data_IF_020745673801
#
_entry.id   IF_020745673801
#
_cell.length_a   1.000
_cell.length_b   1.000
_cell.length_c   1.000
_cell.angle_alpha   90.00
_cell.angle_beta   90.00
_cell.angle_gamma   90.00
#
_symmetry.space_group_name_H-M   'P 1'
#
loop_
_entity.id
_entity.type
_entity.pdbx_description
1 polymer ?
#
# COMPACT_ATOMS: atom_id res chain seq x y z
N UNK A 1 -5.28 0.12 -12.26
CA UNK A 1 -4.29 0.29 -11.07
C UNK A 1 -3.78 -0.85 -10.98
N UNK A 2 -2.51 -1.01 -10.24
CA UNK A 2 -1.68 -2.12 -10.00
C UNK A 2 -1.42 -2.69 -8.62
N UNK A 3 -1.00 -3.74 -8.39
CA UNK A 3 -0.94 -3.79 -7.07
C UNK A 3 0.98 -3.93 -7.03
N UNK A 4 1.79 -3.21 -6.18
CA UNK A 4 2.72 -3.20 -6.09
C UNK A 4 3.42 -4.42 -4.95
N UNK A 5 4.33 -4.97 -4.69
CA UNK A 5 4.44 -6.03 -3.25
C UNK A 5 5.53 -5.09 -2.47
N UNK A 6 4.63 -4.28 -1.16
CA UNK A 6 5.48 -3.60 -0.32
C UNK A 6 6.47 -4.56 0.81
N UNK A 7 7.51 -4.44 0.68
CA UNK A 7 8.88 -5.36 1.17
C UNK A 7 8.63 -5.27 2.61
N UNK A 8 8.63 -6.54 3.46
CA UNK A 8 8.33 -6.41 4.97
C UNK A 8 9.40 -7.60 5.42
N UNK A 9 9.18 -7.81 6.21
CA UNK A 9 10.07 -8.76 6.83
C UNK A 9 9.23 -10.49 6.56
N UNK A 10 9.96 -10.90 5.92
CA UNK A 10 9.34 -12.89 5.29
C UNK A 10 9.14 -12.64 3.47
N UNK A 11 9.54 -10.98 3.34
CA UNK A 11 9.42 -10.90 1.92
C UNK A 11 10.32 -11.88 1.04
N UNK A 12 11.29 -11.84 0.98
CA UNK A 12 12.39 -12.36 -0.16
C UNK A 12 11.82 -13.33 -0.85
N UNK A 13 11.70 -14.75 -0.58
CA UNK A 13 11.19 -15.68 -1.15
C UNK A 13 9.98 -15.95 -2.03
N UNK A 14 8.90 -15.06 -0.72
CA UNK A 14 7.08 -14.62 -1.33
C UNK A 14 7.26 -13.55 -2.53
N UNK A 15 8.13 -12.97 -2.41
CA UNK A 15 8.27 -12.22 -3.85
C UNK A 15 8.78 -12.40 -5.13
N UNK A 16 9.75 -13.64 -4.86
CA UNK A 16 10.43 -14.08 -5.49
C UNK A 16 9.45 -15.15 -6.55
N UNK A 17 8.58 -15.25 -5.70
CA UNK A 17 8.09 -16.78 -6.09
C UNK A 17 6.64 -16.17 -6.82
N UNK A 18 5.73 -15.09 -6.14
CA UNK A 18 4.71 -14.65 -6.78
C UNK A 18 5.16 -13.46 -8.11
N UNK A 19 6.44 -12.66 -7.96
CA UNK A 19 6.89 -12.35 -9.21
C UNK A 19 7.12 -13.18 -10.58
N UNK A 20 7.61 -14.74 -10.06
CA UNK A 20 7.88 -15.54 -11.06
C UNK A 20 6.14 -16.19 -11.66
N UNK A 21 5.78 -16.38 -10.69
CA UNK A 21 4.05 -17.21 -11.17
C UNK A 21 3.26 -16.06 -12.20
N UNK A 22 3.70 -14.58 -11.55
CA UNK A 22 3.11 -13.59 -12.75
C UNK A 22 3.74 -12.96 -13.96
N UNK A 23 5.12 -13.51 -13.47
CA UNK A 23 5.82 -13.17 -14.89
C UNK A 23 6.32 -12.02 -15.41
N UNK A 24 5.04 -10.91 -14.30
CA UNK A 24 5.64 -9.47 -14.07
C UNK A 24 4.86 -8.97 -12.56
N UNK A 25 5.22 -8.00 -12.17
CA UNK A 25 5.16 -7.25 -10.94
C UNK A 25 6.26 -6.10 -10.66
N UNK A 26 6.11 -5.49 -9.69
CA UNK A 26 6.85 -4.32 -8.84
C UNK A 26 6.87 -4.49 -7.34
N UNK A 27 7.99 -4.94 -7.01
CA UNK A 27 8.16 -4.91 -5.58
C UNK A 27 9.28 -3.92 -4.83
N UNK A 28 8.88 -2.69 -3.89
CA UNK A 28 8.66 -1.60 -3.14
C UNK A 28 9.75 -1.99 -1.96
N UNK A 29 10.90 -2.21 -2.13
CA UNK A 29 12.21 -2.78 -1.19
C UNK A 29 12.21 -1.82 -0.25
N UNK A 30 12.52 -2.33 0.86
CA UNK A 30 12.59 -1.51 2.03
C UNK A 30 13.97 -1.77 2.91
N UNK A 31 15.19 -0.71 3.02
CA UNK A 31 15.83 -0.50 3.57
C UNK A 31 16.24 -0.83 5.17
N UNK A 32 14.50 -0.33 5.58
CA UNK A 32 14.55 -1.06 7.09
C UNK A 32 14.22 -2.47 7.08
N UNK A 33 13.93 -3.60 6.45
CA UNK A 33 13.74 -4.82 6.54
C UNK A 33 14.71 -5.87 5.76
N UNK A 34 15.57 -4.62 4.89
CA UNK A 34 16.89 -5.41 3.97
C UNK A 34 18.03 -4.80 4.09
N UNK A 35 19.11 -5.58 4.35
CA UNK A 35 20.72 -4.97 4.37
C UNK A 35 20.98 -4.60 3.22
N UNK A 36 21.90 -3.95 2.86
CA UNK A 36 22.04 -3.74 1.25
C UNK A 36 22.63 -5.17 0.58
N UNK A 37 23.28 -5.77 1.02
CA UNK A 37 23.55 -7.55 0.75
C UNK A 37 22.37 -7.91 -0.13
N UNK A 38 21.04 -7.73 1.23
CA UNK A 38 19.80 -8.71 0.80
C UNK A 38 18.78 -7.59 -0.28
N UNK A 39 19.27 -6.48 -0.80
CA UNK A 39 18.35 -5.63 -1.55
C UNK A 39 19.31 -5.89 -2.80
N UNK A 40 20.44 -6.06 -2.66
CA UNK A 40 21.57 -6.62 -4.29
C UNK A 40 20.61 -7.65 -4.68
N UNK A 41 21.31 -9.29 -3.59
CA UNK A 41 20.30 -10.65 -3.86
C UNK A 41 18.83 -10.47 -4.12
N UNK A 42 18.15 -9.77 -3.48
CA UNK A 42 16.29 -9.65 -4.03
C UNK A 42 16.51 -8.88 -5.09
N UNK A 43 17.01 -7.81 -5.69
CA UNK A 43 16.50 -7.07 -6.73
C UNK A 43 17.20 -8.10 -7.93
N UNK A 44 18.53 -8.61 -7.51
CA UNK A 44 18.07 -9.52 -8.60
C UNK A 44 17.61 -10.57 -9.37
N UNK A 45 17.25 -11.28 -8.27
CA UNK A 45 16.03 -12.19 -8.19
C UNK A 45 14.76 -11.97 -8.79
N UNK A 46 14.25 -10.81 -8.24
CA UNK A 46 12.98 -10.29 -9.03
C UNK A 46 13.60 -9.75 -10.65
N UNK A 47 14.53 -9.11 -10.81
CA UNK A 47 14.57 -9.02 -12.29
C UNK A 47 14.74 -9.75 -13.17
N UNK A 48 15.61 -10.93 -12.70
CA UNK A 48 15.65 -12.50 -13.84
C UNK A 48 14.35 -13.43 -13.18
N UNK A 49 13.31 -12.97 -12.98
CA UNK A 49 11.89 -13.23 -12.96
C UNK A 49 10.93 -12.39 -13.42
N UNK A 50 11.15 -11.71 -14.41
CA UNK A 50 10.73 -10.07 -15.65
C UNK A 50 9.77 -9.37 -14.49
N UNK A 51 10.44 -9.14 -12.84
CA UNK A 51 9.93 -8.35 -12.43
C UNK A 51 11.06 -6.82 -12.21
N UNK A 52 9.97 -5.94 -11.51
CA UNK A 52 10.48 -4.97 -11.35
C UNK A 52 10.81 -4.46 -9.80
N UNK A 53 12.09 -3.50 -9.45
CA UNK A 53 11.91 -3.13 -8.12
C UNK A 53 11.78 -1.42 -7.94
N UNK A 54 11.36 -1.12 -7.20
CA UNK A 54 11.50 0.45 -7.02
C UNK A 54 12.09 0.23 -5.23
N UNK A 55 12.99 1.24 -4.79
CA UNK A 55 13.82 1.40 -3.50
C UNK A 55 13.08 2.94 -2.96
N UNK A 56 12.23 2.72 -1.83
CA UNK A 56 11.50 3.26 -0.71
C UNK A 56 12.39 3.57 0.19
N UNK A 57 13.32 4.82 0.07
CA UNK A 57 14.30 5.17 0.99
C UNK A 57 13.92 5.38 2.48
N UNK A 58 12.66 5.23 3.03
CA UNK A 58 12.01 4.96 4.03
C UNK A 58 12.49 6.27 5.26
N UNK A 59 12.36 7.46 4.79
CA UNK A 59 13.03 8.54 4.78
C UNK A 59 12.36 9.57 5.72
N UNK A 60 11.14 8.70 6.71
CA UNK A 60 9.86 9.13 7.15
C UNK A 60 10.15 9.71 8.63
N UNK A 61 10.90 9.47 9.23
CA UNK A 61 11.40 9.47 10.53
C UNK A 61 13.09 9.73 10.80
N UNK A 62 13.29 10.88 10.39
CA UNK A 62 14.98 11.25 10.00
C UNK A 62 15.48 10.75 11.71
N UNK A 63 14.72 10.78 12.77
CA UNK A 63 15.50 11.00 14.33
C UNK A 63 15.00 9.09 14.67
N UNK A 64 15.02 8.20 13.43
CA UNK A 64 14.72 6.84 13.50
C UNK A 64 15.82 6.32 14.14
N UNK A 65 15.38 5.03 15.42
CA UNK A 65 17.09 4.49 15.54
C UNK A 65 16.80 3.44 14.90
N UNK A 66 16.05 2.70 14.06
CA UNK A 66 16.10 1.52 13.83
C UNK A 66 17.80 0.72 13.16
N UNK A 67 18.25 -0.08 13.64
CA UNK A 67 19.46 -0.03 13.43
C UNK A 67 19.69 -0.55 11.85
N UNK A 68 19.14 -1.66 11.46
CA UNK A 68 19.00 -1.61 10.29
C UNK A 68 18.76 -0.70 9.37
N UNK A 69 18.17 0.43 8.87
CA UNK A 69 17.61 1.23 7.93
C UNK A 69 18.60 2.69 8.48
N UNK A 70 19.49 2.67 9.53
CA UNK A 70 20.18 4.10 9.81
C UNK A 70 21.53 3.57 9.43
N UNK A 71 21.95 1.71 9.44
CA UNK A 71 23.11 1.23 8.75
C UNK A 71 23.07 1.42 7.30
N UNK A 72 22.49 2.03 6.53
CA UNK A 72 22.39 2.44 5.14
C UNK A 72 23.40 3.43 5.09
N UNK A 73 24.57 3.32 3.41
CA UNK A 73 25.01 4.51 3.07
C UNK A 73 24.40 5.84 3.21
N UNK A 74 23.48 5.86 2.33
CA UNK A 74 22.86 7.23 2.28
C UNK A 74 21.94 7.54 3.42
N UNK A 75 22.15 6.99 4.51
CA UNK A 75 21.54 7.76 5.76
C UNK A 75 22.63 8.34 6.43
N UNK A 76 22.18 9.84 6.80
CA UNK A 76 23.53 10.51 7.14
C UNK A 76 23.38 10.46 8.48
N UNK A 77 24.87 10.76 9.07
CA UNK A 77 25.51 10.61 10.54
C UNK A 77 24.76 11.78 11.44
N UNK A 78 25.02 12.79 11.16
CA UNK A 78 24.43 13.51 11.98
C UNK A 78 23.23 14.90 11.10
N UNK A 79 21.85 14.66 11.85
CA UNK A 79 20.65 14.90 11.42
C UNK A 79 20.32 16.66 11.29
N UNK A 80 21.02 17.01 12.37
CA UNK A 80 20.97 18.96 12.99
C UNK A 80 21.19 19.66 11.85
N UNK A 81 22.29 19.29 11.10
CA UNK A 81 22.77 20.06 10.27
C UNK A 81 22.69 19.43 9.02
N UNK A 82 22.42 18.36 8.34
CA UNK A 82 22.10 17.89 6.96
C UNK A 82 20.78 18.54 6.01
N UNK A 83 19.73 18.60 7.10
CA UNK A 83 18.49 18.90 6.26
C UNK A 83 18.34 20.06 6.11
N UNK A 84 19.07 21.38 6.03
CA UNK A 84 19.19 22.82 5.71
C UNK A 84 20.46 22.89 4.70
N UNK A 85 21.40 21.90 4.58
CA UNK A 85 22.66 21.22 3.91
C UNK A 85 22.39 21.19 2.33
N UNK A 86 22.08 21.88 1.60
CA UNK A 86 22.06 21.36 0.03
C UNK A 86 23.04 19.73 -0.29
N UNK A 87 24.36 20.29 0.39
CA UNK A 87 25.55 19.74 0.11
C UNK A 87 25.05 18.03 0.42
N UNK A 88 24.19 18.12 2.01
CA UNK A 88 24.09 16.60 2.42
C UNK A 88 23.38 16.59 1.63
N UNK A 89 22.04 16.71 1.39
CA UNK A 89 20.67 16.08 0.42
C UNK A 89 21.52 15.69 -0.79
N UNK A 90 22.05 16.58 -1.21
CA UNK A 90 22.83 16.03 -2.94
C UNK A 90 23.79 14.65 -2.62
N UNK A 91 24.37 14.51 -1.26
CA UNK A 91 25.40 13.49 -1.03
C UNK A 91 24.52 12.12 -1.11
N UNK A 92 23.18 12.49 -0.07
CA UNK A 92 22.14 11.52 -0.04
C UNK A 92 21.55 11.14 -1.30
N UNK A 93 21.01 12.04 -2.15
CA UNK A 93 20.72 11.56 -3.82
C UNK A 93 21.35 10.97 -4.24
N UNK A 94 22.61 11.19 -4.49
CA UNK A 94 23.68 10.63 -5.30
C UNK A 94 23.89 9.56 -4.78
N UNK A 95 24.38 8.95 -3.33
CA UNK A 95 24.04 7.75 -2.99
C UNK A 95 22.82 6.86 -3.45
N UNK A 96 21.96 6.96 -3.01
CA UNK A 96 20.94 6.64 -3.77
C UNK A 96 20.91 6.52 -5.10
N UNK A 97 21.18 7.29 -5.58
CA UNK A 97 21.30 7.02 -7.34
C UNK A 97 22.18 6.01 -7.31
N UNK A 98 23.25 5.96 -7.62
CA UNK A 98 24.98 5.28 -7.87
C UNK A 98 24.53 4.11 -6.81
N UNK A 99 24.56 3.78 -5.59
CA UNK A 99 24.94 2.68 -4.98
C UNK A 99 23.90 1.71 -4.92
N UNK A 100 22.18 2.31 -5.00
CA UNK A 100 20.89 1.46 -4.75
C UNK A 100 20.21 1.68 -6.51
N UNK A 101 19.72 2.83 -7.06
CA UNK A 101 18.06 2.61 -8.04
C UNK A 101 19.64 2.18 -9.37
N UNK A 102 20.48 2.95 -8.98
CA UNK A 102 20.64 2.86 -10.69
C UNK A 102 21.59 1.30 -11.07
N UNK A 103 22.84 0.60 -9.40
CA UNK A 103 22.88 -0.75 -9.25
C UNK A 103 21.79 -1.60 -9.57
N UNK A 104 20.78 -1.16 -8.77
CA UNK A 104 19.63 -2.30 -8.78
C UNK A 104 18.59 -2.16 -9.79
N UNK A 105 18.57 -1.61 -10.92
CA UNK A 105 17.96 -0.93 -11.69
C UNK A 105 16.65 -0.40 -11.65
N UNK A 106 16.12 0.11 -10.86
CA UNK A 106 15.26 0.75 -10.15
C UNK A 106 14.53 0.74 -11.53
N UNK A 107 12.76 0.71 -11.24
CA UNK A 107 12.24 1.14 -12.05
C UNK A 107 11.61 2.55 -12.16
N UNK A 108 11.87 3.58 -10.96
CA UNK A 108 11.15 4.59 -10.27
C UNK A 108 12.34 5.26 -9.17
N UNK A 109 12.53 6.40 -9.40
CA UNK A 109 13.36 6.91 -8.14
C UNK A 109 12.57 7.89 -7.12
N UNK A 110 12.39 6.94 -5.64
CA UNK A 110 11.22 7.68 -4.92
C UNK A 110 12.35 8.77 -4.14
N UNK A 111 11.99 9.92 -3.69
CA UNK A 111 12.72 10.79 -3.02
C UNK A 111 12.36 10.74 -1.76
N UNK A 112 13.46 10.76 -0.97
CA UNK A 112 12.73 10.42 0.60
C UNK A 112 12.08 11.55 0.92
N UNK A 113 11.49 11.35 1.82
CA UNK A 113 10.14 12.41 1.96
C UNK A 113 10.11 11.93 3.75
N UNK A 114 10.07 13.60 4.45
CA UNK A 114 9.76 13.32 6.05
C UNK A 114 7.89 13.38 6.53
N UNK A 115 7.49 12.71 6.75
CA UNK A 115 6.32 12.13 7.91
C UNK A 115 5.95 13.74 8.35
N UNK A 116 5.01 14.35 7.91
CA UNK A 116 4.45 15.68 8.45
C UNK A 116 3.32 15.39 9.17
N UNK A 117 3.07 16.00 10.44
CA UNK A 117 1.84 16.36 11.13
C UNK A 117 0.92 17.81 10.64
N UNK A 118 1.43 18.27 9.77
CA UNK A 118 1.45 19.86 9.35
C UNK A 118 1.87 20.52 8.05
N UNK A 119 1.00 20.46 6.92
CA UNK A 119 1.49 21.23 5.73
C UNK A 119 1.64 22.49 5.68
N UNK A 120 3.05 22.47 5.52
CA UNK A 120 3.24 24.51 5.96
C UNK A 120 4.33 24.85 4.85
N UNK A 121 4.77 26.13 4.33
CA UNK A 121 5.33 26.69 4.27
C UNK A 121 6.78 25.83 4.03
N UNK A 122 7.54 25.64 5.74
CA UNK A 122 8.70 24.86 5.71
C UNK A 122 8.54 23.54 5.26
N UNK A 123 7.40 22.45 5.13
CA UNK A 123 6.98 21.33 4.79
C UNK A 123 7.52 21.65 3.00
N UNK A 124 6.79 22.57 2.96
CA UNK A 124 6.90 22.82 0.95
C UNK A 124 8.15 23.19 0.67
N UNK A 125 9.32 24.33 1.18
CA UNK A 125 10.47 24.72 1.30
C UNK A 125 11.26 23.50 1.27
N UNK A 126 11.14 22.23 2.24
CA UNK A 126 11.33 21.13 2.72
C UNK A 126 12.37 20.52 1.17
N UNK A 127 10.51 20.17 0.78
CA UNK A 127 10.51 18.62 -0.04
C UNK A 127 11.04 19.41 -1.54
N UNK A 128 10.65 21.06 -2.17
CA UNK A 128 11.00 21.81 -3.30
C UNK A 128 12.84 21.65 -3.17
N UNK A 129 13.53 21.31 -2.60
CA UNK A 129 15.00 21.75 -2.02
C UNK A 129 15.34 19.99 -2.67
N UNK A 130 14.62 19.66 -1.91
CA UNK A 130 15.29 17.91 -2.36
C UNK A 130 14.45 17.69 -3.50
N UNK A 131 13.63 18.01 -4.32
CA UNK A 131 13.09 17.82 -5.94
C UNK A 131 14.09 18.40 -6.49
N UNK A 132 14.25 19.99 -6.03
CA UNK A 132 15.54 20.87 -6.97
C UNK A 132 16.98 19.94 -7.24
N UNK A 133 17.23 19.48 -6.12
CA UNK A 133 18.98 18.90 -6.08
C UNK A 133 18.65 17.36 -7.36
N UNK A 134 17.38 16.72 -6.96
CA UNK A 134 17.60 15.54 -7.48
C UNK A 134 17.11 15.99 -8.92
N UNK A 135 16.70 16.77 -9.33
CA UNK A 135 16.59 17.25 -10.62
C UNK A 135 17.57 17.81 -11.46
N UNK A 136 18.95 18.41 -10.22
CA UNK A 136 19.93 19.04 -10.78
C UNK A 136 20.85 17.56 -11.34
N UNK A 137 20.67 16.30 -10.66
CA UNK A 137 21.57 15.07 -10.85
C UNK A 137 20.66 14.31 -12.09
N UNK A 138 20.04 15.07 -13.15
CA UNK A 138 19.43 14.49 -14.47
C UNK A 138 19.43 12.77 -14.35
N UNK A 139 18.68 12.73 -13.16
CA UNK A 139 17.93 10.98 -13.36
C UNK A 139 17.16 10.88 -14.40
N UNK A 140 17.49 9.13 -14.79
CA UNK A 140 16.78 8.88 -15.99
C UNK A 140 15.55 8.54 -15.74
N UNK A 141 15.46 8.10 -14.79
CA UNK A 141 13.84 7.48 -14.22
C UNK A 141 13.12 8.61 -13.99
N UNK A 142 11.89 7.84 -13.96
CA UNK A 142 10.49 9.12 -13.39
C UNK A 142 10.98 8.77 -11.94
N UNK A 143 11.12 10.63 -11.11
CA UNK A 143 11.15 11.27 -9.82
C UNK A 143 9.29 10.56 -9.53
N UNK A 144 9.84 10.38 -8.15
CA UNK A 144 8.14 10.59 -7.27
C UNK A 144 8.99 10.78 -5.77
N UNK A 145 7.91 12.25 -5.24
CA UNK A 145 7.93 12.78 -4.07
C UNK A 145 7.39 12.08 -3.12
N UNK A 146 7.74 11.90 -1.90
CA UNK A 146 7.34 11.26 -1.56
C UNK A 146 6.15 11.68 -0.06
N UNK A 147 5.03 11.46 -0.25
CA UNK A 147 3.91 12.35 0.31
C UNK A 147 3.84 11.54 1.89
N UNK A 148 4.58 11.69 3.01
CA UNK A 148 3.78 10.86 4.39
C UNK A 148 3.43 12.04 5.04
N UNK A 149 2.04 11.50 5.42
CA UNK A 149 1.27 12.39 6.35
C UNK A 149 0.59 11.54 7.61
N UNK A 150 0.31 12.12 8.75
CA UNK A 150 0.08 12.05 9.59
C UNK A 150 -1.51 11.53 9.53
N UNK A 151 -1.97 11.17 10.65
CA UNK A 151 -4.00 11.30 10.82
C UNK A 151 -4.01 12.58 10.64
N UNK A 152 -3.54 13.12 11.38
CA UNK A 152 -4.12 14.96 11.67
C UNK A 152 -4.46 15.44 10.29
N UNK A 153 -3.20 15.29 9.53
CA UNK A 153 -3.19 16.09 8.03
C UNK A 153 -4.50 15.16 7.39
N UNK A 154 -4.54 13.73 7.13
CA UNK A 154 -5.65 13.49 6.97
C UNK A 154 -6.98 13.35 7.07
N UNK A 155 -6.93 14.01 8.22
CA UNK A 155 -8.50 14.55 8.85
C UNK A 155 -8.73 15.83 8.19
N UNK A 156 -7.81 16.89 8.06
CA UNK A 156 -8.39 18.12 7.80
C UNK A 156 -8.25 18.47 6.22
N UNK A 157 -9.26 18.63 5.93
CA UNK A 157 -10.09 18.83 4.41
C UNK A 157 -8.94 20.15 3.56
N UNK A 158 -8.65 21.18 4.83
CA UNK A 158 -7.40 22.00 4.41
C UNK A 158 -6.56 21.89 4.17
N UNK A 159 -5.89 21.25 5.09
CA UNK A 159 -4.69 20.78 5.12
C UNK A 159 -4.41 19.91 3.61
N UNK A 160 -5.29 18.86 3.34
CA UNK A 160 -5.40 18.43 2.01
C UNK A 160 -4.97 19.31 1.02
N UNK A 161 -5.93 20.68 0.58
CA UNK A 161 -5.75 21.64 -0.01
C UNK A 161 -4.45 22.68 -0.06
N UNK A 162 -4.09 22.70 0.98
CA UNK A 162 -2.87 23.09 1.08
C UNK A 162 -1.77 22.66 0.36
N UNK A 163 -1.73 20.86 0.40
CA UNK A 163 -0.56 20.07 0.02
C UNK A 163 -1.25 20.04 -1.71
N UNK A 164 -2.03 20.02 -2.44
CA UNK A 164 -2.52 19.82 -3.39
C UNK A 164 -1.52 21.39 -4.28
N UNK A 165 -2.35 22.72 -3.67
CA UNK A 165 -1.58 23.79 -3.75
C UNK A 165 -0.18 24.02 -4.30
N UNK A 166 0.56 23.38 -3.31
CA UNK A 166 2.60 23.17 -3.02
C UNK A 166 2.67 22.34 -3.87
N UNK A 167 1.88 20.89 -4.31
CA UNK A 167 2.23 19.88 -5.04
C UNK A 167 2.43 20.47 -6.74
N UNK A 168 1.11 21.45 -6.86
CA UNK A 168 1.20 21.82 -8.41
C UNK A 168 2.58 22.71 -8.95
N UNK A 169 3.43 22.81 -8.03
CA UNK A 169 4.90 23.66 -8.41
C UNK A 169 5.85 22.77 -8.42
N UNK A 170 5.75 21.52 -8.25
CA UNK A 170 6.58 20.46 -7.53
C UNK A 170 6.85 19.72 -9.22
N UNK A 171 8.47 19.73 -9.72
CA UNK A 171 8.82 19.67 -10.96
C UNK A 171 8.88 17.75 -10.43
N UNK A 172 8.04 16.56 -10.44
CA UNK A 172 8.55 15.26 -10.85
C UNK A 172 6.97 14.51 -11.89
N UNK A 173 7.40 13.60 -11.79
CA UNK A 173 6.11 12.58 -12.23
C UNK A 173 5.63 11.89 -11.78
N UNK A 174 5.76 11.98 -10.55
CA UNK A 174 4.41 11.53 -9.65
C UNK A 174 5.06 11.63 -8.13
N UNK A 175 3.71 10.45 -7.15
CA UNK A 175 3.97 10.90 -5.64
C UNK A 175 3.61 9.18 -5.14
N UNK A 176 4.37 8.91 -4.18
CA UNK A 176 4.25 8.17 -3.61
C UNK A 176 3.58 8.44 -2.35
N UNK A 177 2.55 8.33 -1.92
CA UNK A 177 1.77 8.61 -0.92
C UNK A 177 1.52 7.48 0.69
N UNK A 178 2.16 7.82 1.30
CA UNK A 178 2.20 6.99 2.71
C UNK A 178 1.55 7.67 3.72
N UNK A 179 -0.09 7.59 3.62
CA UNK A 179 -0.62 8.13 4.89
C UNK A 179 -0.82 7.18 6.04
N UNK A 180 -0.64 7.80 7.28
CA UNK A 180 -1.23 7.12 8.93
C UNK A 180 -2.50 7.07 8.45
N UNK A 181 -3.34 5.74 8.97
CA UNK A 181 -4.87 5.69 9.15
C UNK A 181 -4.74 5.89 10.86
N UNK A 182 -6.02 6.68 11.06
CA UNK A 182 -6.78 6.60 12.75
C UNK A 182 -5.78 5.74 13.56
N UNK A 183 -5.26 5.82 14.75
CA UNK A 183 -5.26 4.74 15.89
C UNK A 183 -4.26 3.71 15.10
N UNK A 184 -4.13 3.56 14.08
CA UNK A 184 -3.22 2.44 13.72
C UNK A 184 -3.84 1.74 13.08
N UNK A 185 -5.54 1.84 12.81
CA UNK A 185 -5.93 0.44 12.45
C UNK A 185 -6.02 -0.13 10.96
N UNK A 186 -6.16 -1.21 11.11
CA UNK A 186 -6.19 -1.66 9.51
C UNK A 186 -7.32 -1.58 8.67
N UNK A 187 -8.27 -1.51 9.56
CA UNK A 187 -9.35 -1.49 8.66
C UNK A 187 -9.66 -0.03 9.26
N UNK A 188 -10.14 0.94 8.50
CA UNK A 188 -10.33 2.12 8.85
C UNK A 188 -11.86 2.41 9.14
N UNK A 189 -12.16 2.84 10.07
CA UNK A 189 -13.72 3.18 10.47
C UNK A 189 -14.59 4.70 10.28
N UNK A 190 -13.11 5.82 9.76
CA UNK A 190 -13.74 6.83 9.51
C UNK A 190 -13.72 7.56 8.13
N UNK A 191 -15.10 7.78 7.67
CA UNK A 191 -15.28 7.83 6.39
C UNK A 191 -14.55 9.58 5.96
N UNK A 192 -14.09 10.04 6.63
CA UNK A 192 -13.26 11.47 6.25
C UNK A 192 -11.94 11.58 5.94
N UNK A 193 -11.66 10.76 6.58
CA UNK A 193 -9.94 9.78 6.11
C UNK A 193 -9.87 9.15 5.13
N UNK A 194 -11.00 8.50 4.34
CA UNK A 194 -11.07 7.98 3.22
C UNK A 194 -11.51 9.00 2.00
N UNK A 195 -12.07 10.00 2.40
CA UNK A 195 -12.49 10.99 1.31
C UNK A 195 -11.42 12.00 1.00
N UNK A 196 -10.57 12.23 2.13
CA UNK A 196 -9.41 12.98 2.01
C UNK A 196 -8.40 12.43 1.20
N UNK A 197 -8.13 11.12 1.45
CA UNK A 197 -7.22 10.48 0.69
C UNK A 197 -7.63 10.40 -1.13
N UNK A 198 -8.98 9.94 -0.96
CA UNK A 198 -9.33 10.15 -2.57
C UNK A 198 -9.34 11.16 -3.04
N UNK A 199 -9.42 12.86 -2.33
CA UNK A 199 -9.11 14.03 -3.02
C UNK A 199 -8.07 14.22 -3.23
N UNK A 200 -7.19 13.84 -2.32
CA UNK A 200 -5.51 14.10 -2.65
C UNK A 200 -5.08 13.14 -3.68
N UNK A 201 -5.67 11.80 -3.95
CA UNK A 201 -4.85 11.14 -4.96
C UNK A 201 -6.01 11.84 -6.03
N UNK A 202 -6.77 12.40 -6.38
CA UNK A 202 -7.60 12.53 -7.39
C UNK A 202 -6.87 14.05 -7.96
N UNK A 203 -6.64 14.89 -6.89
CA UNK A 203 -6.35 16.34 -7.46
C UNK A 203 -4.76 16.10 -7.52
N UNK A 204 -3.63 14.94 -7.28
CA UNK A 204 -2.67 14.61 -7.60
C UNK A 204 -2.88 14.18 -9.33
N UNK A 205 -3.68 13.20 -9.22
CA UNK A 205 -4.50 12.70 -10.70
C UNK A 205 -4.55 13.95 -12.14
N UNK A 206 -5.25 14.88 -11.40
CA UNK A 206 -5.84 15.91 -12.07
C UNK A 206 -4.65 17.12 -12.63
N UNK A 207 -3.67 16.88 -11.72
CA UNK A 207 -2.40 17.70 -12.12
C UNK A 207 -1.49 17.12 -12.97
N UNK A 208 -1.86 15.79 -13.89
CA UNK A 208 -1.08 14.57 -14.62
C UNK A 208 -0.20 14.01 -14.20
N UNK A 209 0.09 14.03 -12.40
CA UNK A 209 0.92 13.24 -12.07
C UNK A 209 0.75 11.45 -11.83
N UNK A 210 1.27 10.54 -11.88
CA UNK A 210 0.73 9.18 -11.13
C UNK A 210 1.27 9.36 -9.96
N UNK A 211 0.04 8.61 -9.09
CA UNK A 211 0.15 8.46 -7.95
C UNK A 211 0.39 6.54 -7.48
N UNK A 212 0.76 6.18 -6.36
CA UNK A 212 1.11 5.13 -6.19
C UNK A 212 0.89 5.42 -4.18
N UNK A 213 0.27 4.37 -3.67
CA UNK A 213 -0.32 4.49 -2.42
C UNK A 213 0.60 3.18 -1.90
N UNK A 214 1.58 3.97 -0.99
CA UNK A 214 2.39 2.54 0.38
C UNK A 214 1.09 2.28 1.23
N UNK A 215 1.45 0.61 1.38
CA UNK A 215 0.99 0.44 3.31
C UNK A 215 -0.52 0.45 3.08
N UNK A 216 -0.64 -0.52 2.09
CA UNK A 216 -1.67 -0.56 1.75
C UNK A 216 -2.94 -1.67 1.55
N UNK A 217 -4.18 -1.83 1.83
CA UNK A 217 -4.70 -3.10 2.08
C UNK A 217 -6.10 -3.16 1.25
N UNK A 218 -6.95 -3.88 0.91
CA UNK A 218 -8.22 -4.29 0.76
C UNK A 218 -9.14 -3.10 0.25
N UNK A 219 -9.33 -2.32 1.78
CA UNK A 219 -10.49 -1.77 1.48
C UNK A 219 -10.07 -0.26 0.95
N UNK A 220 -8.21 -0.26 0.62
CA UNK A 220 -8.07 1.07 -0.33
C UNK A 220 -8.19 0.66 -1.54
N UNK A 221 -8.99 -0.38 -2.29
CA UNK A 221 -9.62 -0.52 -3.87
C UNK A 221 -10.57 0.19 -3.95
N UNK A 222 -11.15 1.51 -3.37
CA UNK A 222 -11.61 2.61 -3.52
C UNK A 222 -10.83 3.71 -4.30
N UNK A 223 -9.57 3.70 -3.87
CA UNK A 223 -8.71 4.39 -4.46
C UNK A 223 -8.94 4.32 -5.93
N UNK A 224 -9.25 3.59 -6.74
CA UNK A 224 -9.82 3.21 -8.29
C UNK A 224 -10.69 4.06 -8.92
N UNK A 225 -11.48 4.70 -7.94
CA UNK A 225 -12.66 5.92 -8.53
C UNK A 225 -11.74 7.47 -8.48
N UNK A 226 -9.86 7.47 -8.29
CA UNK A 226 -9.31 8.89 -8.59
C UNK A 226 -8.10 8.24 -9.63
N UNK A 227 -8.45 6.83 -10.31
CA UNK A 227 -7.79 5.93 -11.14
C UNK A 227 -6.12 6.36 -10.52
N UNK A 228 -5.77 5.79 -9.39
CA UNK A 228 -4.59 5.83 -8.52
C UNK A 228 -3.90 4.42 -9.61
N UNK A 229 -2.35 4.98 -9.68
CA UNK A 229 -1.71 3.97 -10.50
C UNK A 229 -1.79 2.61 -9.77
N UNK A 230 -1.21 2.64 -8.66
CA UNK A 230 -0.94 1.45 -7.83
C UNK A 230 -1.12 1.28 -6.21
N UNK A 231 -1.53 0.54 -5.64
CA UNK A 231 -1.35 0.38 -4.25
C UNK A 231 -0.05 -0.86 -3.93
N UNK A 232 0.48 -0.45 -2.98
CA UNK A 232 1.65 -1.47 -1.77
C UNK A 232 0.92 -2.02 -1.02
N UNK A 233 0.97 -3.86 -1.01
CA UNK A 233 0.94 -4.48 -0.08
C UNK A 233 1.37 -5.67 0.33
N UNK A 234 1.71 -6.37 1.53
CA UNK A 234 2.59 -6.93 1.71
C UNK A 234 2.03 -8.59 2.34
N UNK A 235 2.94 -8.83 3.36
CA UNK A 235 2.39 -10.33 4.21
C UNK A 235 1.33 -9.74 5.44
N UNK A 236 2.36 -8.92 6.09
CA UNK A 236 2.18 -8.43 7.55
C UNK A 236 1.15 -7.16 7.71
N UNK A 237 0.46 -7.16 8.68
CA UNK A 237 -0.66 -5.93 8.80
C UNK A 237 0.40 -4.60 8.90
N UNK A 238 1.59 -4.84 9.29
CA UNK A 238 2.44 -3.25 9.60
C UNK A 238 3.18 -3.33 7.90
N UNK A 239 2.90 -4.02 7.05
CA UNK A 239 3.03 -3.44 5.49
C UNK A 239 1.70 -3.46 4.74
N UNK A 240 1.03 -2.66 5.56
CA UNK A 240 -0.83 -3.05 4.86
C UNK A 240 -1.67 -2.10 5.34
N UNK A 241 -0.99 -1.70 6.53
CA UNK A 241 -1.48 0.21 7.12
C UNK A 241 -0.05 0.66 7.62
N UNK A 242 0.30 1.74 7.29
CA UNK A 242 1.56 2.45 7.95
C UNK A 242 1.74 2.62 9.12
N UNK A 243 3.03 2.72 10.12
CA UNK A 243 3.04 2.91 11.70
C UNK A 243 3.90 3.31 11.41
N UNK A 244 4.19 4.81 11.75
CA UNK A 244 5.52 5.27 12.46
C UNK A 244 6.79 5.01 13.23
N UNK A 245 5.91 3.69 14.74
CA UNK A 245 6.72 2.67 15.37
C UNK A 245 7.32 2.19 14.86
N UNK A 246 7.28 1.66 14.01
CA UNK A 246 8.02 0.45 12.82
C UNK A 246 9.71 1.22 12.74
N UNK A 247 10.01 2.60 13.16
CA UNK A 247 10.80 2.85 12.31
C UNK A 247 11.73 2.90 13.22
N UNK A 248 11.26 2.97 14.86
CA UNK A 248 12.23 2.91 15.68
C UNK A 248 12.52 1.65 16.23
N UNK A 249 13.28 1.81 17.17
CA UNK A 249 13.72 0.68 17.76
C UNK A 249 12.62 -0.57 18.35
N UNK A 250 13.18 -1.55 17.83
CA UNK A 250 11.35 -2.90 18.45
C UNK A 250 11.61 -2.78 19.88
N UNK A 251 10.63 -2.41 20.52
CA UNK A 251 10.08 -2.99 21.81
C UNK A 251 9.76 -4.50 21.88
N UNK A 252 10.27 -5.43 22.78
CA UNK A 252 10.14 -6.81 23.40
C UNK A 252 8.71 -6.95 23.48
N UNK A 253 8.20 -7.78 22.15
CA UNK A 253 7.04 -7.99 22.42
C UNK A 253 6.36 -9.42 21.47
N UNK A 254 6.13 -10.46 22.07
CA UNK A 254 5.93 -11.90 21.65
C UNK A 254 4.61 -11.48 21.24
N UNK A 255 4.14 -10.99 19.65
CA UNK A 255 2.90 -11.19 19.09
C UNK A 255 2.89 -13.01 18.56
N UNK A 256 1.51 -13.29 18.99
CA UNK A 256 0.62 -14.47 18.84
C UNK A 256 0.50 -14.59 17.54
N UNK A 257 1.16 -15.34 16.95
CA UNK A 257 1.06 -15.94 15.25
C UNK A 257 -0.17 -16.72 15.70
N UNK A 258 -1.19 -15.87 14.20
CA UNK A 258 -2.20 -16.90 13.66
C UNK A 258 -2.24 -17.23 11.82
N UNK A 259 -2.80 -17.81 11.63
CA UNK A 259 -2.87 -18.04 10.48
C UNK A 259 -4.22 -17.78 9.47
N UNK A 260 -4.56 -17.15 8.65
CA UNK A 260 -5.72 -16.41 8.09
C UNK A 260 -5.57 -16.58 6.89
N UNK A 261 -7.32 -16.83 6.42
CA UNK A 261 -7.85 -17.34 5.07
C UNK A 261 -8.34 -15.78 4.51
N UNK A 262 -8.10 -15.13 3.41
CA UNK A 262 -8.96 -14.22 3.08
C UNK A 262 -9.57 -14.41 1.80
N UNK A 263 -11.22 -13.90 2.03
CA UNK A 263 -12.17 -14.12 1.63
C UNK A 263 -12.45 -13.05 0.49
N UNK A 264 -12.22 -13.15 -0.54
CA UNK A 264 -12.00 -12.04 -1.47
C UNK A 264 -13.60 -11.67 -1.78
N UNK A 265 -14.39 -12.46 -1.52
CA UNK A 265 -15.77 -12.00 -1.97
C UNK A 265 -16.49 -10.82 -0.82
N UNK A 266 -15.68 -11.21 0.42
CA UNK A 266 -16.20 -11.06 1.49
C UNK A 266 -15.60 -9.94 1.98
N UNK A 267 -14.54 -9.37 1.19
CA UNK A 267 -13.59 -8.80 1.74
C UNK A 267 -12.76 -8.84 3.02
N UNK A 268 -13.12 -9.93 3.79
CA UNK A 268 -12.47 -10.16 5.16
C UNK A 268 -11.65 -11.35 5.45
N UNK A 269 -10.97 -11.38 6.43
CA UNK A 269 -9.69 -11.95 6.65
C UNK A 269 -10.40 -13.27 7.76
N UNK A 270 -10.37 -13.90 7.64
CA UNK A 270 -10.67 -15.44 9.09
C UNK A 270 -9.68 -16.27 9.38
N UNK A 271 -9.80 -16.52 10.79
CA UNK A 271 -8.80 -17.59 11.22
C UNK A 271 -9.00 -18.86 10.75
N UNK A 272 -8.62 -19.53 10.64
CA UNK A 272 -8.74 -21.05 10.27
C UNK A 272 -10.05 -22.06 11.61
N UNK A 273 -10.14 -21.64 12.69
CA UNK A 273 -11.06 -22.00 13.82
C UNK A 273 -12.61 -21.57 13.38
N UNK A 274 -12.53 -20.18 12.45
CA UNK A 274 -13.43 -19.76 12.16
C UNK A 274 -14.11 -20.39 10.82
N UNK A 275 -12.92 -21.21 9.90
CA UNK A 275 -13.27 -21.84 8.89
C UNK A 275 -13.87 -23.29 8.99
N UNK A 276 -13.48 -23.84 10.29
CA UNK A 276 -13.41 -25.06 10.93
C UNK A 276 -15.18 -25.14 11.22
N UNK A 277 -16.02 -23.75 11.91
CA UNK A 277 -17.32 -23.55 12.01
C UNK A 277 -18.00 -23.30 11.30
N UNK A 278 -17.91 -23.20 9.81
CA UNK A 278 -18.00 -22.88 8.56
C UNK A 278 -18.39 -24.80 8.07
N UNK A 279 -17.22 -25.32 8.30
CA UNK A 279 -17.27 -26.83 7.78
C UNK A 279 -18.46 -27.56 8.53
N UNK A 280 -18.49 -27.52 9.99
CA UNK A 280 -19.36 -28.17 10.91
C UNK A 280 -20.74 -27.71 10.17
N UNK A 281 -20.78 -26.07 9.61
CA UNK A 281 -22.15 -25.67 9.04
C UNK A 281 -22.87 -26.27 8.08
N UNK A 282 -21.63 -26.56 7.33
CA UNK A 282 -21.56 -26.99 5.81
C UNK A 282 -22.18 -25.74 4.98
N UNK A 283 -21.09 -24.83 5.28
CA UNK A 283 -21.10 -23.48 4.49
C UNK A 283 -19.83 -23.04 4.17
N UNK A 284 -18.57 -24.70 3.61
CA UNK A 284 -18.13 -24.21 3.21
C UNK A 284 -17.31 -23.47 2.14
N UNK A 285 -17.89 -23.89 1.29
CA UNK A 285 -18.28 -23.63 -0.13
C UNK A 285 -18.89 -22.23 -0.10
N UNK A 286 -19.42 -21.62 0.71
CA UNK A 286 -19.85 -20.13 0.48
C UNK A 286 -18.40 -19.21 0.84
N UNK A 287 -17.60 -19.68 1.26
CA UNK A 287 -16.40 -19.28 1.95
C UNK A 287 -14.93 -19.57 0.71
N UNK A 288 -15.56 -20.35 -0.48
CA UNK A 288 -14.54 -20.98 -1.12
C UNK A 288 -13.97 -19.07 -1.80
N UNK A 289 -12.81 -18.87 -2.37
CA UNK A 289 -12.23 -18.14 -3.35
C UNK A 289 -12.97 -18.64 -5.08
N UNK A 290 -13.62 -17.68 -5.63
CA UNK A 290 -13.39 -17.89 -7.02
C UNK A 290 -12.30 -18.01 -7.75
N UNK A 291 -12.60 -19.24 -8.97
CA UNK A 291 -11.03 -19.57 -9.77
C UNK A 291 -10.96 -18.82 -10.26
N UNK A 292 -11.80 -17.41 -10.87
CA UNK A 292 -10.85 -16.34 -11.33
C UNK A 292 -10.26 -15.56 -10.58
N UNK A 293 -9.93 -15.56 -9.59
CA UNK A 293 -9.08 -15.09 -8.54
C UNK A 293 -7.67 -16.22 -8.97
N UNK A 294 -7.56 -16.92 -9.28
CA UNK A 294 -6.30 -17.80 -10.08
C UNK A 294 -5.32 -18.59 -8.41
N UNK A 295 -6.06 -18.32 -7.91
CA UNK A 295 -5.20 -18.65 -6.30
C UNK A 295 -5.12 -19.70 -5.76
N UNK A 296 -4.11 -20.86 -6.10
CA UNK A 296 -4.33 -22.35 -5.71
C UNK A 296 -3.98 -22.68 -3.86
N UNK A 297 -3.16 -21.25 -3.58
CA UNK A 297 -3.10 -21.57 -2.46
C UNK A 297 -3.51 -21.89 -1.61
N UNK A 298 -4.71 -21.46 -1.53
CA UNK A 298 -5.68 -21.76 -0.38
C UNK A 298 -6.71 -22.83 -0.96
N UNK A 299 -6.57 -23.74 -1.85
CA UNK A 299 -7.51 -25.20 -2.27
C UNK A 299 -7.74 -25.73 -1.31
N UNK A 300 -6.66 -26.29 -0.48
CA UNK A 300 -6.37 -27.32 0.61
C UNK A 300 -7.13 -27.23 1.48
N UNK A 301 -7.70 -26.12 1.55
CA UNK A 301 -8.78 -25.47 2.95
C UNK A 301 -10.49 -26.00 2.09
N UNK A 302 -10.33 -26.25 1.40
CA UNK A 302 -11.84 -26.15 0.78
C UNK A 302 -12.18 -28.03 0.14
N UNK A 303 -11.09 -28.22 0.32
CA UNK A 303 -10.76 -30.18 -0.38
C UNK A 303 -11.91 -31.04 -0.06
N UNK A 304 -12.58 -30.64 1.35
CA UNK A 304 -13.49 -31.15 1.53
C UNK A 304 -13.81 -32.07 3.25
N UNK A 305 -12.00 -32.12 3.41
CA UNK A 305 -11.31 -32.41 4.86
C UNK A 305 -11.53 -30.83 6.16
N UNK A 306 -11.83 -31.08 7.66
CA UNK A 306 -12.11 -30.48 8.15
C UNK A 306 -10.75 -28.72 7.82
N UNK A 307 -10.70 -27.88 7.57
CA UNK A 307 -9.86 -26.26 7.29
C UNK A 307 -8.90 -26.88 8.30
N UNK A 308 -9.00 -26.95 9.80
CA UNK A 308 -7.14 -27.02 10.24
C UNK A 308 -7.00 -28.08 10.57
N UNK A 309 -7.32 -29.39 10.42
CA UNK A 309 -6.69 -30.52 9.49
C UNK A 309 -5.87 -30.60 8.21
N UNK A 310 -6.28 -29.87 7.50
CA UNK A 310 -5.15 -29.73 6.21
C UNK A 310 -4.17 -28.93 6.82
N UNK A 311 -3.09 -29.17 5.14
CA UNK A 311 -1.82 -28.84 5.35
C UNK A 311 -1.22 -26.94 5.33
N UNK A 312 -2.57 -26.32 5.18
CA UNK A 312 -2.80 -24.83 5.47
C UNK A 312 -1.86 -23.83 5.99
N UNK A 313 -0.74 -23.35 5.50
CA UNK A 313 0.14 -22.66 6.20
C UNK A 313 0.44 -21.37 6.28
N UNK A 314 1.29 -20.64 6.55
CA UNK A 314 1.64 -19.01 6.95
C UNK A 314 2.15 -18.41 5.40
N UNK A 315 3.04 -19.30 5.05
CA UNK A 315 3.45 -18.66 3.30
C UNK A 315 1.77 -18.68 2.55
N UNK A 316 1.71 -20.28 2.27
CA UNK A 316 0.10 -19.95 1.83
C UNK A 316 -0.96 -18.55 1.71
N UNK A 317 -1.03 -18.82 3.12
CA UNK A 317 -2.05 -17.54 3.47
C UNK A 317 -1.44 -15.99 2.50
N UNK A 318 -0.19 -15.72 2.80
CA UNK A 318 0.47 -14.78 2.67
C UNK A 318 0.42 -14.95 0.29
N UNK A 319 0.62 -16.06 0.11
CA UNK A 319 0.86 -15.98 -0.95
C UNK A 319 -0.77 -15.89 -1.38
N UNK A 320 -1.77 -16.29 -0.89
CA UNK A 320 -3.48 -16.34 -1.44
C UNK A 320 -3.46 -14.95 -1.32
N UNK A 321 -3.60 -14.13 -0.21
CA UNK A 321 -4.01 -12.75 -0.08
C UNK A 321 -3.81 -12.10 -1.33
N UNK A 322 -2.23 -11.76 -1.63
CA UNK A 322 -1.36 -10.74 -2.33
C UNK A 322 -1.97 -11.29 -3.95
N UNK A 323 -2.42 -12.79 -4.58
CA UNK A 323 -2.39 -12.94 -5.42
C UNK A 323 -4.14 -12.65 -5.37
N UNK A 324 -4.88 -12.81 -4.50
CA UNK A 324 -6.41 -12.31 -4.87
C UNK A 324 -6.15 -10.88 -4.91
N UNK A 325 -5.67 -9.79 -3.83
CA UNK A 325 -5.59 -8.58 -4.03
C UNK A 325 -5.17 -7.81 -5.75
N UNK A 326 -3.70 -8.74 -5.89
CA UNK A 326 -3.50 -8.58 -7.58
C UNK A 326 -4.73 -8.36 -8.34
N UNK A 327 -5.66 -9.60 -8.55
CA UNK A 327 -7.14 -9.57 -9.55
C UNK A 327 -7.52 -8.43 -8.94
N UNK A 328 -7.89 -8.35 -8.02
CA UNK A 328 -8.94 -6.93 -7.84
C UNK A 328 -8.54 -5.82 -7.70
N UNK A 329 -7.38 -5.61 -7.50
CA UNK A 329 -6.84 -4.41 -8.55
C UNK A 329 -6.35 -3.54 -9.84
N UNK A 330 -6.33 -5.16 -10.40
CA UNK A 330 -6.31 -5.15 -11.88
C UNK A 330 -7.63 -4.75 -12.48
N UNK A 331 -8.65 -5.44 -11.78
CA UNK A 331 -10.12 -5.45 -12.18
C UNK A 331 -10.55 -4.31 -11.38
N UNK A 332 -10.31 -3.27 -10.90
CA UNK A 332 -10.77 -2.53 -9.54
C UNK A 332 -11.06 -0.99 -10.93
N UNK A 333 -10.18 -1.02 -11.73
CA UNK A 333 -10.27 0.15 -12.65
C UNK A 333 -11.15 0.09 -13.78
N UNK A 334 -11.97 0.75 -14.50
CA UNK A 334 -12.62 -0.06 -15.47
C UNK A 334 -12.73 1.37 -16.30
N UNK A 335 -13.35 0.76 -17.70
CA UNK A 335 -12.98 1.94 -18.98
C UNK A 335 -13.76 3.10 -18.73
N UNK A 336 -14.91 3.54 -18.02
CA UNK A 336 -15.44 4.56 -17.18
C UNK A 336 -15.46 5.23 -15.93
N UNK A 337 -15.25 6.50 -15.66
CA UNK A 337 -15.38 6.29 -13.97
C UNK A 337 -17.00 6.10 -13.34
N UNK A 338 -17.72 6.07 -14.38
CA UNK A 338 -19.29 5.31 -13.98
C UNK A 338 -19.31 4.01 -13.69
N UNK A 339 -18.52 3.26 -14.73
CA UNK A 339 -18.55 1.53 -14.69
C UNK A 339 -17.77 1.16 -12.86
N UNK A 340 -16.44 1.92 -13.12
CA UNK A 340 -15.72 1.83 -11.99
C UNK A 340 -16.25 1.93 -10.64
N UNK A 341 -17.17 2.94 -10.67
CA UNK A 341 -18.27 3.38 -9.58
C UNK A 341 -19.15 2.35 -9.22
N UNK A 342 -19.88 1.96 -10.30
CA UNK A 342 -20.94 0.67 -9.74
C UNK A 342 -20.44 -0.64 -9.51
N UNK A 343 -18.91 -1.14 -9.91
CA UNK A 343 -18.23 -2.40 -9.73
C UNK A 343 -17.79 -2.20 -8.43
N UNK A 344 -17.59 -0.90 -7.98
CA UNK A 344 -16.87 -0.51 -6.79
C UNK A 344 -18.13 -1.03 -5.69
N UNK A 345 -19.39 0.09 -6.14
CA UNK A 345 -20.64 -0.38 -5.21
C UNK A 345 -21.08 -1.82 -4.96
N UNK A 346 -21.12 -2.03 -6.17
CA UNK A 346 -21.64 -3.71 -6.00
C UNK A 346 -20.31 -4.58 -5.50
N UNK A 347 -19.37 -4.65 -5.38
CA UNK A 347 -18.08 -5.14 -4.35
C UNK A 347 -18.60 -4.77 -3.03
N UNK A 348 -18.83 -4.34 -2.46
CA UNK A 348 -19.08 -3.24 -1.88
C UNK A 348 -20.05 -4.00 -1.01
N UNK A 349 -21.32 -3.78 -1.67
CA UNK A 349 -22.62 -4.81 -0.99
C UNK A 349 -22.86 -5.93 -1.46
N UNK A 350 -21.94 -6.67 -2.21
CA UNK A 350 -21.44 -8.28 -1.86
C UNK A 350 -20.65 -8.84 -0.89
N UNK A 351 -19.64 -7.95 -0.79
CA UNK A 351 -19.34 -8.32 0.76
C UNK A 351 -19.96 -7.98 2.04
N UNK A 352 -20.88 -6.81 2.05
CA UNK A 352 -21.79 -7.10 3.02
C UNK A 352 -22.63 -7.68 3.35
N UNK A 353 -22.99 -8.17 2.23
CA UNK A 353 -24.15 -9.17 2.10
C UNK A 353 -23.98 -10.67 2.34
N UNK A 354 -22.93 -11.33 2.28
CA UNK A 354 -22.35 -12.35 2.56
C UNK A 354 -21.71 -11.93 3.65
N UNK A 355 -20.92 -10.71 4.33
CA UNK A 355 -20.19 -10.69 5.99
C UNK A 355 -21.23 -10.75 6.99
N UNK A 356 -22.77 -10.53 6.35
CA UNK A 356 -24.27 -10.59 7.23
C UNK A 356 -24.79 -11.72 7.54
N UNK A 357 -24.22 -12.01 6.28
CA UNK A 357 -24.59 -13.81 6.21
C UNK A 357 -23.52 -14.76 6.93
N UNK A 358 -22.37 -14.56 6.85
CA UNK A 358 -21.59 -14.83 7.35
C UNK A 358 -21.76 -14.77 9.01
N UNK A 359 -22.17 -13.72 9.24
CA UNK A 359 -22.18 -13.04 11.21
C UNK A 359 -23.36 -13.78 11.73
N UNK A 360 -24.32 -13.85 10.70
CA UNK A 360 -25.73 -14.48 11.41
C UNK A 360 -25.48 -15.97 11.47
N UNK A 361 -24.28 -16.85 10.87
CA UNK A 361 -23.77 -18.45 10.99
C UNK A 361 -22.80 -18.05 11.96
N UNK A 362 -22.34 -16.99 12.58
CA UNK A 362 -20.93 -17.23 13.75
C UNK A 362 -20.05 -17.54 13.20
N UNK A 363 -19.65 -17.31 11.68
CA UNK A 363 -18.26 -17.65 11.20
C UNK A 363 -17.99 -15.79 11.36
N UNK A 364 -16.99 -15.11 12.37
CA UNK A 364 -16.44 -13.95 12.12
C UNK A 364 -15.12 -13.68 11.92
N UNK A 365 -14.94 -12.62 11.11
CA UNK A 365 -13.73 -11.93 10.74
C UNK A 365 -12.80 -11.43 11.82
N UNK A 366 -13.70 -11.09 12.94
CA UNK A 366 -13.20 -9.87 14.22
C UNK A 366 -12.59 -8.91 13.59
N UNK A 367 -11.75 -8.21 14.11
CA UNK A 367 -10.71 -7.32 13.74
C UNK A 367 -10.63 -7.04 12.24
N UNK A 368 -10.53 -8.10 10.96
CA UNK A 368 -10.28 -8.15 9.85
C UNK A 368 -11.75 -8.35 9.49
N UNK A 369 -12.70 -8.20 9.73
CA UNK A 369 -14.28 -8.28 9.16
C UNK A 369 -14.23 -7.38 8.78
N UNK A 370 -14.43 -7.17 7.25
CA UNK A 370 -14.66 -5.58 6.49
C UNK A 370 -16.70 -5.15 6.46
N UNK A 371 -17.26 -6.21 7.52
CA UNK A 371 -19.07 -5.54 7.31
C UNK A 371 -18.85 -4.56 8.60
N UNK A 372 -17.58 -3.97 9.08
CA UNK A 372 -17.44 -3.08 9.96
C UNK A 372 -16.81 -1.53 9.37
N UNK A 373 -16.43 -1.72 8.17
CA UNK A 373 -16.55 -0.66 7.27
C UNK A 373 -16.62 -0.93 5.99
N UNK A 374 -17.81 -1.32 5.49
CA UNK A 374 -18.64 -1.36 4.62
C UNK A 374 -19.23 0.40 4.07
N UNK A 375 -20.08 0.28 5.39
CA UNK A 375 -20.89 1.71 5.26
C UNK A 375 -20.12 2.96 5.02
N UNK A 376 -19.03 2.70 6.32
CA UNK A 376 -17.54 3.98 5.58
C UNK A 376 -17.12 4.33 4.50
N UNK A 377 -16.92 2.68 3.48
CA UNK A 377 -16.26 3.02 2.21
C UNK A 377 -17.47 3.63 1.47
N UNK A 378 -18.84 2.89 1.09
CA UNK A 378 -20.20 3.42 0.71
C UNK A 378 -19.90 5.21 0.74
N UNK A 379 -19.90 5.59 2.12
CA UNK A 379 -20.45 6.99 2.20
C UNK A 379 -19.20 7.68 1.94
N UNK A 380 -18.08 6.89 1.90
CA UNK A 380 -17.08 8.11 1.10
C UNK A 380 -16.72 7.89 -0.51
N UNK A 381 -17.35 6.77 -0.91
CA UNK A 381 -17.23 6.60 -2.52
C UNK A 381 -18.55 7.59 -2.87
N UNK A 382 -19.61 7.41 -1.97
CA UNK A 382 -20.65 8.59 -2.64
C UNK A 382 -20.48 9.77 -2.49
N UNK A 383 -19.80 10.28 -1.31
CA UNK A 383 -19.35 11.97 -0.74
C UNK A 383 -18.12 11.92 -2.12
N UNK A 384 -16.95 11.60 -2.30
CA UNK A 384 -16.40 11.91 -3.46
C UNK A 384 -17.24 11.68 -4.72
N UNK A 385 -17.92 10.84 -5.00
CA UNK A 385 -18.70 11.46 -6.75
C UNK A 385 -19.39 12.57 -6.62
N UNK A 386 -20.26 12.75 -5.10
CA UNK A 386 -20.67 13.99 -5.41
C UNK A 386 -19.61 15.44 -5.52
N UNK A 387 -18.46 15.29 -5.02
CA UNK A 387 -17.71 16.43 -4.55
C UNK A 387 -16.75 16.45 -5.98
N UNK A 388 -16.74 15.57 -6.68
CA UNK A 388 -15.42 15.28 -7.46
C UNK A 388 -15.62 14.89 -8.75
N UNK A 389 -16.94 13.63 -8.92
CA UNK A 389 -17.81 12.76 -9.50
C UNK A 389 -17.34 13.41 -11.23
N UNK A 390 -17.74 14.64 -11.45
CA UNK A 390 -17.84 15.30 -12.65
C UNK A 390 -16.64 15.63 -13.26
N UNK A 391 -16.05 16.29 -12.61
CA UNK A 391 -14.62 16.03 -12.93
C UNK A 391 -13.89 14.86 -13.18
N UNK A 392 -13.88 14.11 -12.48
CA UNK A 392 -12.78 12.95 -12.84
C UNK A 392 -13.32 12.13 -14.14
N UNK A 393 -14.94 11.85 -13.99
CA UNK A 393 -15.96 11.54 -14.99
C UNK A 393 -15.75 12.49 -16.45
N UNK A 394 -15.51 13.71 -16.45
CA UNK A 394 -15.02 14.28 -17.72
C UNK A 394 -13.55 14.07 -18.16
N UNK A 395 -12.43 13.82 -17.24
CA UNK A 395 -10.64 13.56 -17.58
C UNK A 395 -10.64 11.97 -17.48
N UNK A 396 -11.84 11.27 -17.39
CA UNK A 396 -11.18 9.74 -17.11
C UNK A 396 -10.33 9.41 -17.78
N UNK A 397 -10.80 9.53 -19.32
CA UNK A 397 -9.39 9.16 -19.99
C UNK A 397 -7.95 9.78 -19.68
N UNK A 398 -8.06 10.95 -19.67
CA UNK A 398 -6.48 11.95 -19.17
C UNK A 398 -5.63 11.65 -18.17
N UNK A 399 -6.68 10.87 -17.24
CA UNK A 399 -6.20 11.10 -15.81
C UNK A 399 -5.10 9.42 -15.82
#
# INVERSE_FOLDING_TARGET
MELYLQFGYGMMGLSEHLISDWQSGVVILSPRDLEYSQIEKVSLAINNNNGKVAIDPQFYIPRGDHERLTSHSFWPDNYQTAFFDNNAIRTMLNILLDEYNGKFGSLLFILPGIYTSEVNEDWDNYNSLIISEARNLKIEQELFSTLSFSNEVMQSEEQIHLALEYTENWDVEGYYLVPEPPNHSYLIDDPIWLINLLDLASGLKQQGKKVIVGYSNHQLLCLALAKVDAICSGNWLNVRSFNTERFHAPTDGISRRSKWYYCPQALSEYQIPFLDIAHRMGLTQELATASSFHSPYADILFSGAQPSSTGYNEPASFKHYLQCLRIQTQNAVKPTYESTKQGLILQLETASSLTEFLNSNGIRGRDRDFSQVVDVNLSAVAAFDRLRGMIVKHHWDDL
#
